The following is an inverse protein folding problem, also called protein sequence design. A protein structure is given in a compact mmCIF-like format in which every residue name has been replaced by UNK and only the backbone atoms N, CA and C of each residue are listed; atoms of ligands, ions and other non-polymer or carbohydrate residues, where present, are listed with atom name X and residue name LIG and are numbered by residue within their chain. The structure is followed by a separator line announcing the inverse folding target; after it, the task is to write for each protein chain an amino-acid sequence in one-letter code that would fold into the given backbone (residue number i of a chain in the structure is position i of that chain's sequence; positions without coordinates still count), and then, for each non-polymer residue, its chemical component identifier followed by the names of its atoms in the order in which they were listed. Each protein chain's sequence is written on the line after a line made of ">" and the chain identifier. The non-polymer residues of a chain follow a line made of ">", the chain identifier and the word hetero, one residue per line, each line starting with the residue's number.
data_IF_170685172726
#
_entry.id   IF_170685172726
#
_cell.length_a   1.000
_cell.length_b   1.000
_cell.length_c   1.000
_cell.angle_alpha   90.00
_cell.angle_beta   90.00
_cell.angle_gamma   90.00
#
_symmetry.space_group_name_H-M   'P 1'
#
loop_
_entity.id
_entity.type
_entity.pdbx_description
1 polymer ?
#
# COMPACT_ATOMS: atom_id res chain seq x y z
N UNK A 1 8.01 13.28 -9.14
CA UNK A 1 8.63 13.59 -8.43
C UNK A 1 10.36 13.83 -8.80
N UNK A 2 10.86 15.38 -8.56
CA UNK A 2 11.84 15.32 -9.42
C UNK A 2 12.97 14.85 -8.75
N UNK A 3 14.31 14.23 -9.08
CA UNK A 3 15.46 13.34 -8.90
C UNK A 3 15.91 14.48 -7.33
N UNK A 4 15.61 15.52 -7.37
CA UNK A 4 16.20 16.57 -6.57
C UNK A 4 15.46 16.15 -5.16
N UNK A 5 14.28 15.77 -4.89
CA UNK A 5 13.25 15.54 -4.27
C UNK A 5 13.48 14.14 -3.33
N UNK A 6 13.81 13.05 -4.48
CA UNK A 6 14.62 11.62 -3.99
C UNK A 6 16.05 11.92 -3.44
N UNK A 7 16.93 12.85 -3.57
CA UNK A 7 18.44 12.81 -3.27
C UNK A 7 17.80 13.18 -1.76
N UNK A 8 17.22 14.16 -1.61
CA UNK A 8 16.72 15.25 -0.48
C UNK A 8 15.94 14.00 0.89
N UNK A 9 15.34 13.14 0.55
CA UNK A 9 14.92 11.83 1.01
C UNK A 9 15.95 11.10 1.54
N UNK A 10 17.53 10.38 0.57
CA UNK A 10 18.14 10.09 1.16
C UNK A 10 19.06 10.26 2.17
N UNK A 11 19.00 11.91 2.12
CA UNK A 11 19.78 12.50 3.16
C UNK A 11 19.56 12.61 4.32
N UNK A 12 18.14 13.49 4.73
CA UNK A 12 17.43 12.79 5.58
C UNK A 12 17.77 11.56 6.76
N UNK A 13 17.31 10.09 5.56
CA UNK A 13 17.08 9.20 6.20
C UNK A 13 19.04 8.91 6.85
N UNK A 14 20.04 9.40 5.97
CA UNK A 14 21.25 9.17 6.56
C UNK A 14 21.98 10.00 7.67
N UNK A 15 21.12 10.85 8.02
CA UNK A 15 21.44 11.91 8.86
C UNK A 15 21.00 11.10 10.39
N UNK A 16 20.24 9.92 10.35
CA UNK A 16 19.30 9.52 11.34
C UNK A 16 19.68 8.13 11.87
N UNK A 17 19.69 7.40 10.62
CA UNK A 17 20.22 5.99 11.05
C UNK A 17 21.11 5.51 10.25
N UNK A 18 21.53 4.38 10.10
CA UNK A 18 22.51 3.59 9.45
C UNK A 18 21.81 2.84 8.48
N UNK A 19 21.96 2.18 7.50
CA UNK A 19 21.13 2.07 5.67
C UNK A 19 20.48 0.84 6.53
N UNK A 20 21.01 -0.25 7.32
CA UNK A 20 20.49 -1.87 8.32
C UNK A 20 19.53 -1.10 8.34
N UNK A 21 19.54 -0.34 9.78
CA UNK A 21 18.89 -0.12 10.99
C UNK A 21 17.12 0.90 10.07
N UNK A 22 17.79 1.68 9.18
CA UNK A 22 16.39 2.35 8.24
C UNK A 22 15.79 0.83 6.83
N UNK A 23 16.30 0.34 6.51
CA UNK A 23 15.98 -0.95 6.26
C UNK A 23 14.76 -1.69 6.98
N UNK A 24 15.45 -2.37 8.60
CA UNK A 24 14.29 -3.15 8.92
C UNK A 24 13.61 -2.46 9.23
N UNK A 25 13.39 -1.09 9.97
CA UNK A 25 12.36 0.02 10.22
C UNK A 25 11.74 -0.03 8.86
N UNK A 26 11.87 0.18 7.69
CA UNK A 26 11.20 0.10 6.66
C UNK A 26 10.28 -1.26 6.42
N UNK A 27 11.05 -2.39 6.34
CA UNK A 27 10.62 -3.41 6.33
C UNK A 27 9.17 -4.39 7.64
N UNK A 28 9.63 -3.60 8.88
CA UNK A 28 8.73 -3.48 9.85
C UNK A 28 7.30 -2.81 9.46
N UNK A 29 7.29 -1.42 9.13
CA UNK A 29 6.02 -0.70 8.83
C UNK A 29 5.69 -0.79 7.47
N UNK A 30 6.29 -1.29 6.37
CA UNK A 30 5.70 -1.93 5.43
C UNK A 30 4.92 -3.07 5.69
N UNK A 31 5.25 -4.01 5.95
CA UNK A 31 4.70 -4.93 6.37
C UNK A 31 3.43 -5.50 6.95
N UNK A 32 3.42 -4.13 7.99
CA UNK A 32 2.95 -4.55 9.16
C UNK A 32 1.05 -3.14 8.18
N UNK A 33 1.44 -2.50 8.09
CA UNK A 33 0.72 -1.47 6.90
C UNK A 33 0.13 -2.35 5.17
N UNK A 34 1.05 -3.06 5.12
CA UNK A 34 0.50 -3.86 3.93
C UNK A 34 -1.29 -4.83 4.76
N UNK A 35 -0.25 -5.79 5.91
CA UNK A 35 -1.34 -6.81 6.59
C UNK A 35 -2.56 -6.37 6.74
N UNK A 36 -2.62 -4.78 7.51
CA UNK A 36 -3.35 -3.54 7.80
C UNK A 36 -4.50 -3.60 6.29
N UNK A 37 -4.00 -3.35 5.07
CA UNK A 37 -4.84 -2.53 4.15
C UNK A 37 -5.37 -3.80 3.66
N UNK A 38 -4.96 -5.41 3.63
CA UNK A 38 -5.60 -6.14 3.36
C UNK A 38 -6.53 -7.14 4.25
N UNK A 39 -6.48 -6.73 5.37
CA UNK A 39 -7.24 -7.33 6.77
C UNK A 39 -6.96 -8.56 7.05
N UNK A 40 -5.15 -9.21 6.59
CA UNK A 40 -4.97 -10.01 7.41
C UNK A 40 -4.24 -9.92 8.51
N UNK A 41 -4.16 -8.98 9.53
CA UNK A 41 -3.65 -8.30 10.63
C UNK A 41 -4.37 -7.10 11.24
N UNK A 42 -4.76 -6.71 12.07
CA UNK A 42 -5.12 -5.07 12.36
C UNK A 42 -3.34 -4.54 12.16
N UNK A 43 -3.44 -3.18 12.18
CA UNK A 43 -2.02 -2.15 12.43
C UNK A 43 -2.06 -2.40 13.60
N UNK A 44 -0.17 -2.89 13.68
CA UNK A 44 0.29 -2.33 15.24
C UNK A 44 0.61 -1.31 15.96
N UNK A 45 -0.28 -0.94 16.92
CA UNK A 45 -0.02 0.13 17.58
C UNK A 45 1.91 0.99 18.11
N UNK A 46 2.01 1.84 18.21
CA UNK A 46 3.34 1.87 18.82
C UNK A 46 4.72 1.77 17.82
N UNK A 47 4.41 1.47 16.56
CA UNK A 47 5.66 1.51 15.52
C UNK A 47 5.75 2.84 15.36
N UNK A 48 7.19 3.44 15.10
CA UNK A 48 7.26 4.87 14.62
C UNK A 48 6.81 6.04 15.84
N UNK A 49 6.43 5.78 17.06
CA UNK A 49 6.09 6.55 17.96
C UNK A 49 7.22 8.38 17.93
N UNK A 50 8.16 8.04 17.49
CA UNK A 50 9.22 9.39 17.69
C UNK A 50 8.51 10.17 16.29
N UNK A 51 8.81 10.88 16.83
CA UNK A 51 8.25 12.41 15.34
C UNK A 51 9.50 13.08 14.87
N UNK A 52 9.90 12.63 14.17
CA UNK A 52 11.18 13.49 12.86
C UNK A 52 10.55 13.55 11.49
N UNK A 53 10.81 14.85 11.21
CA UNK A 53 10.52 14.88 9.68
C UNK A 53 10.75 13.55 8.48
N UNK A 54 11.82 13.02 9.16
CA UNK A 54 13.00 11.48 8.50
C UNK A 54 11.57 10.56 8.16
N UNK A 55 11.19 10.30 9.37
CA UNK A 55 10.46 9.12 9.50
C UNK A 55 8.60 9.57 8.94
N UNK A 56 7.92 10.68 9.57
CA UNK A 56 7.15 10.75 8.83
C UNK A 56 7.12 10.79 7.25
N UNK A 57 8.05 11.64 6.65
CA UNK A 57 8.58 11.17 5.07
C UNK A 57 8.51 9.57 4.71
N UNK A 58 9.09 8.96 5.44
CA UNK A 58 9.67 7.50 5.26
C UNK A 58 7.58 7.21 4.81
N UNK A 59 7.31 7.15 6.14
CA UNK A 59 5.61 6.65 6.47
C UNK A 59 4.52 7.03 5.84
N UNK A 60 4.90 8.08 5.20
CA UNK A 60 4.11 8.81 4.07
C UNK A 60 4.30 8.02 2.58
N UNK A 61 5.63 7.70 3.18
CA UNK A 61 5.65 7.32 0.97
C UNK A 61 5.22 5.43 1.48
N UNK A 62 5.40 4.89 2.12
CA UNK A 62 5.04 3.69 2.76
C UNK A 62 3.70 3.65 2.59
N UNK A 63 2.78 4.54 3.07
CA UNK A 63 1.46 4.58 3.10
C UNK A 63 0.75 4.71 1.73
N UNK A 64 1.45 5.83 0.73
CA UNK A 64 1.67 5.67 -0.59
C UNK A 64 1.66 4.41 -1.65
N UNK A 65 3.11 3.60 -1.20
CA UNK A 65 3.28 2.53 -1.82
C UNK A 65 2.05 1.43 -1.57
N UNK A 66 1.71 1.60 -0.20
CA UNK A 66 0.98 0.45 0.49
C UNK A 66 -0.70 0.48 -0.41
N UNK A 67 -1.16 1.84 -0.69
CA UNK A 67 -2.07 2.46 -1.26
C UNK A 67 -2.38 1.99 -2.39
N UNK A 68 -1.40 2.10 -3.56
CA UNK A 68 -0.96 1.78 -4.83
C UNK A 68 -0.77 -0.09 -4.85
N UNK A 69 -0.43 -0.69 -3.95
CA UNK A 69 -0.92 -2.48 -4.00
C UNK A 69 -1.94 -2.52 -3.73
N UNK A 70 -2.61 -2.08 -2.84
CA UNK A 70 -4.35 -2.12 -2.90
C UNK A 70 -5.07 -2.35 -3.98
N UNK A 71 -5.03 -0.82 -4.18
CA UNK A 71 -5.97 -0.40 -5.29
C UNK A 71 -5.29 -1.08 -6.74
N UNK A 72 -4.05 -1.74 -6.97
CA UNK A 72 -3.66 -2.12 -8.16
C UNK A 72 -4.40 -3.74 -7.90
N UNK A 73 -4.17 -4.31 -6.75
CA UNK A 73 -4.97 -5.69 -6.42
C UNK A 73 -6.11 -5.63 -6.63
N UNK A 74 -7.18 -5.15 -6.45
CA UNK A 74 -8.52 -4.99 -6.15
C UNK A 74 -8.74 -4.25 -7.28
N UNK A 75 -8.37 -3.52 -8.43
CA UNK A 75 -9.08 -3.34 -9.61
C UNK A 75 -8.44 -4.67 -10.61
N UNK A 76 -7.58 -5.12 -10.42
CA UNK A 76 -7.30 -6.27 -11.63
C UNK A 76 -8.45 -7.34 -10.68
N UNK A 77 -8.58 -7.46 -9.54
CA UNK A 77 -9.86 -8.60 -9.21
C UNK A 77 -11.25 -8.33 -9.62
N UNK A 78 -11.56 -7.06 -9.79
CA UNK A 78 -12.70 -6.48 -10.13
C UNK A 78 -12.94 -6.36 -11.50
N UNK A 79 -11.65 -6.59 -12.31
CA UNK A 79 -11.50 -6.62 -13.94
C UNK A 79 -12.19 -7.77 -14.49
N UNK A 80 -11.46 -9.03 -13.45
CA UNK A 80 -11.54 -10.30 -13.15
C UNK A 80 -13.31 -11.03 -12.82
N UNK A 81 -13.48 -10.15 -12.42
CA UNK A 81 -14.94 -10.42 -12.16
C UNK A 81 -16.20 -9.76 -13.25
N UNK A 82 -16.03 -8.74 -13.75
CA UNK A 82 -16.98 -8.33 -14.65
C UNK A 82 -16.43 -8.93 -15.72
N UNK A 83 -15.51 -9.46 -16.46
CA UNK A 83 -15.52 -10.41 -17.59
C UNK A 83 -15.75 -11.87 -17.29
N UNK A 84 -15.62 -12.06 -15.95
CA UNK A 84 -16.93 -13.79 -15.97
C UNK A 84 -18.02 -13.41 -15.81
N UNK A 85 -18.85 -12.40 -15.91
CA UNK A 85 -20.11 -11.99 -15.85
C UNK A 85 -20.93 -11.53 -16.99
N UNK A 86 -20.63 -12.00 -18.14
CA UNK A 86 -21.28 -12.23 -19.54
C UNK A 86 -22.75 -11.91 -19.21
N UNK A 87 -23.31 -13.22 -19.03
CA UNK A 87 -24.68 -13.84 -19.56
C UNK A 87 -25.62 -14.33 -18.17
N UNK A 88 -25.79 -13.44 -17.40
CA UNK A 88 -27.15 -13.31 -16.26
C UNK A 88 -28.10 -12.42 -16.54
N UNK A 89 -28.04 -11.62 -17.60
CA UNK A 89 -28.87 -10.88 -18.22
C UNK A 89 -29.49 -11.02 -18.71
N UNK A 90 -29.56 -12.07 -20.03
CA UNK A 90 -30.07 -12.47 -21.18
C UNK A 90 -31.44 -14.05 -20.70
N UNK A 91 -30.50 -14.58 -19.60
CA UNK A 91 -31.77 -15.66 -19.41
C UNK A 91 -33.32 -15.67 -18.94
N UNK A 92 -33.27 -14.22 -18.79
CA UNK A 92 -34.84 -13.92 -17.74
C UNK A 92 -35.73 -13.50 -18.59
N UNK A 93 -35.97 -13.09 -19.78
CA UNK A 93 -36.42 -12.86 -21.14
C UNK A 93 -36.85 -13.96 -21.69
N UNK A 94 -36.82 -15.06 -21.90
CA UNK A 94 -37.25 -16.17 -22.94
C UNK A 94 -38.20 -16.81 -21.93
N UNK A 95 -38.56 -16.35 -20.69
CA UNK A 95 -39.33 -17.53 -19.39
C UNK A 95 -40.62 -17.08 -19.61
N UNK A 96 -41.33 -16.45 -19.97
CA UNK A 96 -42.79 -16.42 -20.17
C UNK A 96 -43.61 -16.19 -21.40
N UNK A 97 -43.32 -17.63 -22.13
CA UNK A 97 -44.84 -18.30 -22.59
C UNK A 97 -46.04 -18.54 -21.65
#
# INVERSE_FOLDING_TARGET
>A
VPLEGLRMMFSIQGDNYSLPTAYDYFCDEFENMLGAAFGIAPAREGLGETQSDAKDLLRNTIVATVNKVYLDRYLEEYQKQREKAPDEQQASVQGIE
#
